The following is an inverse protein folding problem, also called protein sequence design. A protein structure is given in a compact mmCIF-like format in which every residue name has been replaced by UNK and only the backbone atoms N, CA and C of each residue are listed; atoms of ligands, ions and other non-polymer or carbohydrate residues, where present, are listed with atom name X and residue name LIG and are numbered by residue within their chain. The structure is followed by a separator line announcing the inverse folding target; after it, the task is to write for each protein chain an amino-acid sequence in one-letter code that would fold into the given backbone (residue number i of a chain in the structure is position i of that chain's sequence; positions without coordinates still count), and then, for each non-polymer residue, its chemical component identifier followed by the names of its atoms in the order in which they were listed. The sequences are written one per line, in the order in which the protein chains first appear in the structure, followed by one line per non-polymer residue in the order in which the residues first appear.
data_IF_905552537397
#
_entry.id   IF_905552537397
#
_cell.length_a   1.000
_cell.length_b   1.000
_cell.length_c   1.000
_cell.angle_alpha   90.00
_cell.angle_beta   90.00
_cell.angle_gamma   90.00
#
_symmetry.space_group_name_H-M   'P 1'
#
loop_
_entity.id
_entity.type
_entity.pdbx_description
1 polymer ?
#
# COMPACT_ATOMS: atom_id res chain seq x y z
N UNK A 1 -11.42 -29.36 5.21
CA UNK A 1 -10.09 -29.10 3.98
C UNK A 1 -10.94 -27.89 3.44
N UNK A 2 -10.07 -26.82 3.69
CA UNK A 2 -10.51 -25.59 2.45
C UNK A 2 -9.56 -25.11 1.59
N UNK A 3 -9.03 -25.76 0.61
CA UNK A 3 -8.52 -25.41 -0.56
C UNK A 3 -8.59 -24.34 -0.81
N UNK A 4 -7.29 -23.60 -1.57
CA UNK A 4 -6.98 -22.37 -1.95
C UNK A 4 -7.98 -21.60 -3.12
N UNK A 5 -8.99 -22.37 -3.36
CA UNK A 5 -10.07 -22.71 -4.93
C UNK A 5 -10.85 -21.99 -3.92
N UNK A 6 -11.49 -21.79 -2.76
CA UNK A 6 -12.74 -20.96 -2.07
C UNK A 6 -12.23 -19.52 -2.45
N UNK A 7 -11.20 -18.86 -2.33
CA UNK A 7 -10.49 -17.41 -2.77
C UNK A 7 -11.24 -17.00 -3.89
N UNK A 8 -11.07 -17.76 -5.25
CA UNK A 8 -11.22 -17.55 -5.94
C UNK A 8 -12.34 -17.54 -6.81
N UNK A 9 -13.74 -17.93 -6.17
CA UNK A 9 -14.80 -18.15 -6.14
C UNK A 9 -15.36 -17.03 -5.56
N UNK A 10 -15.16 -16.35 -4.63
CA UNK A 10 -15.79 -15.34 -3.81
C UNK A 10 -14.38 -14.22 -3.22
N UNK A 11 -13.70 -13.58 -4.57
CA UNK A 11 -13.38 -12.16 -4.53
C UNK A 11 -14.25 -11.28 -4.27
N UNK A 12 -14.22 -11.21 -2.20
CA UNK A 12 -14.69 -10.30 -1.89
C UNK A 12 -14.35 -9.05 -2.48
N UNK A 13 -14.35 -8.01 -2.04
CA UNK A 13 -14.22 -6.61 -2.34
C UNK A 13 -13.33 -6.54 -0.99
N UNK A 14 -11.79 -6.94 -1.19
CA UNK A 14 -11.23 -6.89 -0.12
C UNK A 14 -10.36 -5.33 -0.63
N UNK A 15 -10.09 -4.77 0.28
CA UNK A 15 -9.17 -3.54 -0.15
C UNK A 15 -7.47 -3.57 0.60
N UNK A 16 -6.48 -3.38 -0.19
CA UNK A 16 -5.24 -3.48 0.15
C UNK A 16 -5.03 -2.05 -0.34
N UNK A 17 -3.98 -2.13 0.99
CA UNK A 17 -3.24 -0.84 1.07
C UNK A 17 -1.76 -1.11 1.35
N UNK A 18 -1.09 -0.63 -0.12
CA UNK A 18 0.34 -0.64 0.12
C UNK A 18 1.13 0.56 0.93
N UNK A 19 1.80 0.23 1.65
CA UNK A 19 2.43 1.47 2.61
C UNK A 19 3.94 1.28 1.44
N UNK A 20 3.94 2.33 1.48
CA UNK A 20 5.83 2.74 0.41
C UNK A 20 6.69 3.54 1.24
N UNK A 21 7.53 4.16 0.96
CA UNK A 21 8.40 5.32 0.85
C UNK A 21 8.35 5.90 -0.43
N UNK A 22 8.18 7.37 0.11
CA UNK A 22 8.04 8.26 -1.05
C UNK A 22 9.36 8.21 -2.05
N UNK A 23 10.33 7.97 -1.32
CA UNK A 23 11.86 8.16 -1.91
C UNK A 23 12.60 6.31 -2.48
N UNK A 24 11.24 5.66 -2.44
CA UNK A 24 11.89 4.34 -3.08
C UNK A 24 10.68 3.84 -3.98
N UNK A 25 11.03 2.73 -4.95
CA UNK A 25 10.51 1.76 -5.99
C UNK A 25 9.81 0.98 -5.28
N UNK A 26 10.06 0.60 -4.23
CA UNK A 26 9.61 -1.27 -3.68
C UNK A 26 8.12 -0.82 -3.32
N UNK A 27 7.71 -0.02 -3.12
CA UNK A 27 6.06 -0.11 -2.89
C UNK A 27 5.49 0.44 -4.60
N UNK A 28 5.91 0.81 -5.18
CA UNK A 28 5.20 1.03 -6.69
C UNK A 28 5.37 -0.57 -7.19
N UNK A 29 6.70 -0.82 -6.88
CA UNK A 29 6.68 -2.61 -7.66
C UNK A 29 5.86 -3.79 -7.21
N UNK A 30 5.60 -3.12 -5.99
CA UNK A 30 4.82 -4.06 -4.66
C UNK A 30 2.80 -4.12 -5.48
N UNK A 31 2.76 -2.90 -5.64
CA UNK A 31 1.42 -2.26 -6.03
C UNK A 31 1.21 -3.07 -7.25
N UNK A 32 2.41 -2.96 -8.35
CA UNK A 32 1.68 -3.08 -10.15
C UNK A 32 1.36 -4.70 -9.74
N UNK A 33 3.23 -5.79 -9.01
CA UNK A 33 2.23 -7.08 -8.94
C UNK A 33 1.20 -7.55 -8.08
N UNK A 34 0.92 -6.79 -6.90
CA UNK A 34 -0.59 -7.22 -6.85
C UNK A 34 -1.70 -6.68 -7.51
N UNK A 35 -1.83 -5.79 -8.32
CA UNK A 35 -2.65 -5.03 -9.49
C UNK A 35 -2.74 -6.55 -10.87
N UNK A 36 -1.42 -7.18 -10.77
CA UNK A 36 -1.43 -7.77 -11.94
C UNK A 36 -1.74 -9.46 -11.42
N UNK A 37 -1.77 -9.76 -9.68
CA UNK A 37 -2.30 -10.85 -9.69
C UNK A 37 -3.44 -10.84 -9.04
N UNK A 38 -3.91 -10.05 -8.56
CA UNK A 38 -5.66 -9.72 -8.09
C UNK A 38 -6.17 -8.74 -8.66
N UNK A 39 -6.97 -8.62 -9.19
CA UNK A 39 -8.19 -7.95 -10.28
C UNK A 39 -8.81 -6.56 -8.81
N UNK A 40 -8.87 -5.43 -8.85
CA UNK A 40 -9.20 -4.24 -8.66
C UNK A 40 -10.35 -3.54 -9.74
N UNK A 41 -10.84 -3.15 -8.52
CA UNK A 41 -11.73 -2.21 -9.29
C UNK A 41 -11.40 -0.57 -9.40
N UNK A 42 -11.08 -0.15 -8.03
CA UNK A 42 -10.75 0.93 -8.05
C UNK A 42 -8.91 1.07 -7.70
N UNK A 43 -8.21 2.27 -8.09
CA UNK A 43 -7.08 2.18 -7.82
C UNK A 43 -6.77 3.92 -7.08
N UNK A 44 -6.46 3.89 -5.56
CA UNK A 44 -6.32 4.82 -5.08
C UNK A 44 -5.17 5.45 -4.28
N UNK A 45 -4.60 6.64 -4.53
CA UNK A 45 -3.19 7.05 -4.77
C UNK A 45 -3.07 7.94 -3.64
N UNK A 46 -2.48 8.74 -2.59
CA UNK A 46 -1.82 9.66 -1.67
C UNK A 46 -2.15 10.43 -2.79
N UNK A 47 -2.62 11.95 -2.97
CA UNK A 47 -2.43 13.11 -3.20
C UNK A 47 -2.51 14.41 -2.39
N UNK A 48 -1.94 14.43 -1.48
CA UNK A 48 -1.72 15.66 -0.25
C UNK A 48 -2.38 17.27 -0.84
N UNK A 49 -1.20 17.58 -2.25
CA UNK A 49 -2.38 18.60 -2.53
C UNK A 49 -2.69 18.29 -3.88
N UNK A 50 -3.85 17.48 -3.90
CA UNK A 50 -4.73 16.99 -5.42
C UNK A 50 -5.97 18.13 -4.78
N UNK A 51 -6.77 18.89 -5.43
CA UNK A 51 -7.98 19.41 -5.54
C UNK A 51 -9.33 18.39 -5.48
N UNK A 52 -10.12 18.19 -5.14
CA UNK A 52 -11.91 17.86 -4.34
C UNK A 52 -11.72 16.83 -5.61
N UNK A 53 -12.21 17.66 -6.67
CA UNK A 53 -12.57 16.91 -8.06
C UNK A 53 -11.67 16.17 -9.16
N UNK A 54 -10.11 16.59 -8.60
CA UNK A 54 -8.87 15.92 -9.19
C UNK A 54 -8.72 14.77 -8.90
N UNK A 55 -8.69 13.82 -10.15
CA UNK A 55 -8.33 12.28 -10.00
C UNK A 55 -6.76 12.15 -10.44
N UNK A 56 -6.14 11.14 -10.41
CA UNK A 56 -5.00 10.12 -11.09
C UNK A 56 -5.32 10.78 -12.66
N UNK A 57 -4.42 10.79 -13.57
CA UNK A 57 -4.23 10.97 -14.97
C UNK A 57 -5.01 9.82 -15.30
N UNK A 58 -5.40 9.90 -16.28
CA UNK A 58 -5.99 8.37 -16.98
C UNK A 58 -5.73 8.47 -18.48
N UNK A 59 -5.17 9.61 -19.08
CA UNK A 59 -4.35 9.67 -20.61
C UNK A 59 -3.29 8.76 -20.32
N UNK A 60 -2.93 7.65 -21.01
CA UNK A 60 -1.92 6.71 -21.38
C UNK A 60 -0.74 7.47 -21.92
N UNK A 61 -1.33 8.64 -23.00
CA UNK A 61 -0.03 9.22 -23.60
C UNK A 61 0.59 10.20 -22.96
N UNK A 62 -0.15 11.15 -21.55
CA UNK A 62 0.16 12.23 -21.38
C UNK A 62 1.57 11.66 -20.23
N UNK A 63 0.80 10.47 -19.38
CA UNK A 63 1.92 9.15 -18.54
C UNK A 63 3.16 9.31 -19.07
N UNK A 64 2.98 8.75 -20.39
CA UNK A 64 4.39 8.04 -20.99
C UNK A 64 4.74 9.06 -22.07
N UNK A 65 4.39 10.16 -22.18
CA UNK A 65 5.29 11.68 -22.79
C UNK A 65 6.69 11.51 -22.21
N UNK A 66 7.44 11.93 -22.96
CA UNK A 66 8.85 12.69 -22.36
C UNK A 66 9.09 13.80 -21.14
N UNK A 67 7.93 15.07 -21.87
CA UNK A 67 7.80 15.92 -20.49
C UNK A 67 7.24 15.41 -19.68
N UNK A 68 6.17 14.91 -19.49
CA UNK A 68 6.37 14.05 -18.16
C UNK A 68 6.98 13.45 -17.11
N UNK A 69 8.16 12.69 -17.78
CA UNK A 69 9.27 11.84 -17.45
C UNK A 69 10.26 12.83 -17.08
N UNK A 70 10.33 14.27 -17.79
CA UNK A 70 11.32 15.01 -17.40
C UNK A 70 11.16 16.14 -16.00
N UNK A 71 9.83 16.32 -16.39
CA UNK A 71 9.10 17.14 -15.22
C UNK A 71 9.27 16.18 -14.10
N UNK A 72 8.58 15.00 -13.70
CA UNK A 72 8.79 13.83 -12.94
C UNK A 72 10.22 13.55 -12.27
N UNK A 73 11.51 13.62 -12.84
CA UNK A 73 12.93 13.82 -12.36
C UNK A 73 12.85 15.03 -11.89
N UNK A 74 12.90 16.24 -12.38
CA UNK A 74 12.91 17.47 -11.85
C UNK A 74 12.73 17.59 -10.44
N UNK A 75 11.00 16.87 -10.48
CA UNK A 75 10.15 16.93 -9.12
C UNK A 75 11.12 16.37 -8.15
N UNK A 76 11.39 14.66 -8.38
CA UNK A 76 11.93 13.74 -7.46
C UNK A 76 13.11 14.49 -7.21
N UNK A 77 14.21 14.70 -8.03
CA UNK A 77 15.22 15.12 -7.61
C UNK A 77 15.66 16.34 -6.64
N UNK A 78 14.50 17.47 -6.67
CA UNK A 78 13.93 18.36 -5.83
C UNK A 78 13.61 17.85 -4.40
N UNK A 79 12.99 17.27 -4.62
CA UNK A 79 12.26 16.50 -3.38
C UNK A 79 13.25 15.55 -2.39
N UNK A 80 13.91 15.18 -2.94
CA UNK A 80 15.07 14.14 -2.67
C UNK A 80 16.15 14.01 -3.54
N UNK A 81 17.18 15.70 -2.94
CA UNK A 81 18.38 15.70 -2.99
C UNK A 81 19.42 14.44 -3.05
N UNK A 82 19.15 13.78 -1.55
CA UNK A 82 20.22 12.89 -1.85
C UNK A 82 20.17 11.51 -2.36
N UNK A 83 19.24 11.24 -3.46
CA UNK A 83 19.05 10.34 -4.45
C UNK A 83 20.16 10.71 -5.46
N UNK A 84 20.88 9.63 -6.01
CA UNK A 84 21.90 8.99 -7.19
C UNK A 84 20.75 9.26 -8.37
N UNK A 85 21.43 9.92 -9.79
CA UNK A 85 20.74 9.97 -10.92
C UNK A 85 19.97 8.19 -11.00
N UNK A 86 20.62 7.31 -10.94
CA UNK A 86 19.95 6.25 -11.59
C UNK A 86 18.87 5.83 -10.00
N UNK A 87 19.01 6.45 -9.00
CA UNK A 87 17.37 6.22 -7.92
C UNK A 87 16.90 7.02 -8.31
N UNK A 88 16.67 8.15 -8.93
CA UNK A 88 16.19 8.85 -9.62
C UNK A 88 15.26 8.30 -10.74
N UNK A 89 15.60 8.17 -11.73
CA UNK A 89 15.24 7.46 -12.62
C UNK A 89 14.39 6.03 -12.57
N UNK A 90 15.20 5.03 -12.06
CA UNK A 90 14.40 3.98 -11.24
C UNK A 90 13.05 4.29 -10.31
N UNK A 91 13.01 5.64 -9.87
CA UNK A 91 12.07 5.74 -9.13
C UNK A 91 10.64 6.53 -10.15
N UNK A 92 11.45 7.30 -10.71
CA UNK A 92 10.40 7.83 -11.99
C UNK A 92 9.82 7.19 -12.84
N UNK A 93 10.65 5.83 -12.90
CA UNK A 93 10.09 4.62 -14.11
C UNK A 93 9.23 4.00 -13.35
N UNK A 94 9.42 3.73 -11.99
CA UNK A 94 8.22 2.90 -10.98
C UNK A 94 7.11 3.09 -11.12
N UNK A 95 6.79 4.96 -10.91
CA UNK A 95 5.85 5.69 -10.70
C UNK A 95 5.61 6.17 -11.81
N UNK A 96 5.99 5.69 -12.75
CA UNK A 96 5.05 6.28 -14.26
C UNK A 96 4.32 4.64 -14.27
N UNK A 97 4.76 3.76 -14.16
CA UNK A 97 4.64 2.36 -14.28
C UNK A 97 3.15 1.93 -13.41
N UNK A 98 3.03 3.00 -11.88
CA UNK A 98 1.92 2.56 -10.94
C UNK A 98 1.02 3.77 -11.22
N UNK A 99 1.24 4.85 -11.92
CA UNK A 99 0.10 6.05 -12.71
C UNK A 99 -0.56 5.30 -13.62
N UNK A 100 0.23 4.26 -14.21
CA UNK A 100 -0.66 3.66 -15.60
C UNK A 100 -1.70 2.48 -15.33
N UNK A 101 -2.21 2.42 -13.92
CA UNK A 101 -3.10 1.55 -13.08
C UNK A 101 -4.31 2.74 -13.48
N UNK A 102 -3.57 3.71 -13.12
CA UNK A 102 -5.39 5.09 -13.43
C UNK A 102 -5.95 4.81 -14.66
N UNK A 103 -4.84 4.41 -15.55
CA UNK A 103 -5.53 3.92 -16.86
C UNK A 103 -6.20 2.77 -17.28
N UNK A 104 -6.90 1.93 -16.39
CA UNK A 104 -7.24 0.78 -16.67
C UNK A 104 -8.44 0.57 -15.42
N UNK A 105 -7.93 1.27 -14.13
CA UNK A 105 -8.87 1.14 -13.24
C UNK A 105 -9.62 2.61 -12.63
N UNK A 106 -10.74 2.79 -11.89
CA UNK A 106 -10.93 3.46 -11.36
C UNK A 106 -10.30 4.41 -10.85
N UNK A 107 -9.81 5.96 -11.07
CA UNK A 107 -8.75 6.32 -10.48
C UNK A 107 -9.21 7.17 -9.09
N UNK A 108 -8.74 7.37 -8.17
CA UNK A 108 -9.28 8.60 -7.01
C UNK A 108 -7.71 8.79 -6.44
N UNK A 109 -8.10 10.22 -5.88
CA UNK A 109 -6.76 10.73 -4.68
C UNK A 109 -7.63 10.84 -3.24
N UNK A 110 -6.59 10.01 -2.24
CA UNK A 110 -6.63 10.17 -0.60
C UNK A 110 -5.50 11.30 -0.08
N UNK A 111 -5.92 11.26 0.95
CA UNK A 111 -4.85 12.55 1.55
C UNK A 111 -4.59 13.73 1.80
N UNK A 112 -5.50 14.38 0.68
CA UNK A 112 -5.74 15.82 0.37
C UNK A 112 -5.44 16.33 1.83
N UNK A 113 -4.72 17.54 1.96
CA UNK A 113 -4.78 18.84 2.47
C UNK A 113 -3.68 17.77 3.78
N UNK A 114 -2.37 17.84 3.44
CA UNK A 114 -1.30 17.12 4.25
C UNK A 114 -2.61 16.12 5.12
N UNK A 115 -3.18 15.11 5.07
CA UNK A 115 -4.67 14.05 5.61
C UNK A 115 -5.18 14.64 6.64
N UNK A 116 -5.65 16.07 6.56
CA UNK A 116 -6.12 17.24 7.51
C UNK A 116 -7.53 17.06 7.31
N UNK A 117 -7.79 16.63 5.71
CA UNK A 117 -9.54 16.62 5.33
C UNK A 117 -10.30 15.75 6.31
N UNK A 118 -11.03 16.25 7.10
CA UNK A 118 -11.90 14.86 7.53
C UNK A 118 -12.92 14.19 6.91
N UNK A 119 -13.16 15.05 5.99
CA UNK A 119 -14.50 14.73 5.41
C UNK A 119 -14.55 14.28 4.01
N UNK A 120 -13.19 14.17 3.06
CA UNK A 120 -12.55 13.26 2.17
C UNK A 120 -12.93 11.87 2.07
N UNK A 121 -13.08 11.22 2.96
CA UNK A 121 -13.26 9.97 3.52
C UNK A 121 -14.68 9.79 3.12
N UNK A 122 -15.79 10.49 3.92
CA UNK A 122 -17.00 10.36 3.49
C UNK A 122 -17.63 11.13 1.96
N UNK A 123 -17.07 12.29 1.57
CA UNK A 123 -17.62 12.39 0.10
C UNK A 123 -16.79 11.25 -0.45
N UNK A 124 -15.77 10.67 -0.81
CA UNK A 124 -15.79 9.66 -1.51
C UNK A 124 -16.47 8.53 -1.42
N UNK A 125 -16.69 8.15 -0.10
CA UNK A 125 -17.88 6.73 0.13
C UNK A 125 -18.83 7.18 -0.85
N UNK A 126 -19.77 8.87 -0.48
CA UNK A 126 -20.82 8.74 -1.09
C UNK A 126 -20.51 9.04 -2.73
N UNK A 127 -19.30 9.26 -3.51
CA UNK A 127 -19.19 9.06 -4.70
C UNK A 127 -19.27 7.71 -5.37
N UNK A 128 -19.15 6.92 -4.84
CA UNK A 128 -19.31 5.49 -4.78
C UNK A 128 -17.30 4.81 -5.14
N UNK A 129 -16.22 6.01 -4.69
CA UNK A 129 -14.91 5.49 -5.34
C UNK A 129 -14.64 4.57 -4.59
N UNK A 130 -15.24 3.94 -3.45
CA UNK A 130 -14.65 2.73 -2.59
C UNK A 130 -15.71 1.55 -3.17
N UNK A 131 -16.51 1.53 -4.68
CA UNK A 131 -17.09 0.61 -4.72
C UNK A 131 -16.48 -0.09 -5.50
N UNK A 132 -16.81 -2.04 -5.03
CA UNK A 132 -15.72 -2.84 -5.29
C UNK A 132 -14.37 -2.98 -4.55
N UNK A 133 -13.15 -3.65 -4.62
CA UNK A 133 -12.17 -3.99 -4.23
C UNK A 133 -11.57 -2.68 -4.75
N UNK A 134 -10.34 -2.36 -3.88
CA UNK A 134 -9.49 -1.25 -4.11
C UNK A 134 -7.65 -0.86 -3.91
N UNK A 135 -6.99 -1.45 -4.72
CA UNK A 135 -5.26 -1.06 -4.02
C UNK A 135 -5.27 0.14 -3.93
N UNK A 136 -5.30 0.64 -2.92
CA UNK A 136 -4.21 2.13 -2.18
C UNK A 136 -2.87 1.70 -1.65
N UNK A 137 -2.42 2.95 -2.44
CA UNK A 137 -0.88 3.14 -2.44
C UNK A 137 -0.59 4.85 -1.36
N UNK A 138 -0.10 4.16 -0.31
CA UNK A 138 0.28 5.65 0.84
C UNK A 138 1.14 5.63 1.22
N UNK A 139 1.55 6.48 1.71
CA UNK A 139 3.20 7.02 2.63
C UNK A 139 2.66 5.96 3.72
N UNK A 140 3.57 5.02 4.08
CA UNK A 140 4.18 4.05 5.29
C UNK A 140 3.20 4.06 6.51
N UNK A 141 3.63 5.41 6.84
CA UNK A 141 3.06 5.77 7.93
C UNK A 141 1.60 5.82 8.44
N UNK A 142 0.78 6.02 6.87
CA UNK A 142 -0.37 5.65 7.32
C UNK A 142 -0.90 4.36 7.55
N UNK A 143 -0.16 3.36 7.60
CA UNK A 143 -0.29 1.82 7.20
C UNK A 143 0.53 1.47 8.99
N UNK A 144 1.54 1.77 9.36
CA UNK A 144 2.09 1.33 10.17
C UNK A 144 1.62 2.05 11.83
N UNK A 145 1.96 3.53 11.38
CA UNK A 145 1.90 4.17 12.95
C UNK A 145 0.18 4.49 13.11
N UNK A 146 0.02 4.74 14.62
CA UNK A 146 -0.94 4.68 15.43
C UNK A 146 -1.35 6.32 15.98
N UNK A 147 0.03 7.56 15.50
CA UNK A 147 -0.27 8.82 16.02
C UNK A 147 -0.33 9.63 14.42
N UNK A 148 -0.68 10.47 14.62
CA UNK A 148 -0.41 11.85 13.69
C UNK A 148 0.91 12.59 14.02
N UNK A 149 1.61 13.11 13.17
CA UNK A 149 2.31 13.60 12.63
C UNK A 149 2.42 14.79 13.33
N UNK A 150 0.96 15.48 13.28
CA UNK A 150 0.95 16.95 12.98
C UNK A 150 -0.47 17.11 13.99
N UNK A 151 -0.92 18.21 14.61
CA UNK A 151 -2.21 18.43 15.66
C UNK A 151 -3.53 18.03 14.21
N UNK A 152 -3.68 19.15 12.97
CA UNK A 152 -3.92 18.84 12.22
C UNK A 152 -4.70 17.95 11.20
N UNK A 153 -3.90 17.19 11.21
CA UNK A 153 -4.28 15.51 10.70
C UNK A 153 -5.11 15.00 11.40
N UNK A 154 -6.17 14.36 10.04
CA UNK A 154 -6.86 13.44 10.73
C UNK A 154 -6.57 12.16 11.41
N UNK A 155 -7.74 11.85 12.82
CA UNK A 155 -7.00 10.74 13.56
C UNK A 155 -7.45 9.50 12.64
N UNK A 156 -8.27 9.73 12.17
CA UNK A 156 -8.62 8.22 11.18
C UNK A 156 -7.51 7.87 10.30
N UNK A 157 -6.45 9.22 9.95
CA UNK A 157 -5.42 8.65 8.64
C UNK A 157 -4.29 7.57 9.57
N UNK A 158 -4.44 7.48 10.37
CA UNK A 158 -2.84 6.46 11.41
C UNK A 158 -3.94 5.18 12.52
N UNK A 159 -3.97 4.11 11.63
CA UNK A 159 -3.94 3.76 10.41
C UNK A 159 -4.80 4.07 9.49
N UNK A 160 -4.67 4.46 8.14
CA UNK A 160 -5.91 4.77 7.52
C UNK A 160 -6.45 3.27 7.21
N UNK A 161 -6.12 2.28 6.44
CA UNK A 161 -6.33 1.23 6.88
C UNK A 161 -7.56 0.70 7.31
N UNK A 162 -7.59 0.57 8.84
CA UNK A 162 -8.19 0.55 9.87
C UNK A 162 -9.27 1.40 9.88
N UNK A 163 -9.28 2.75 9.85
CA UNK A 163 -10.51 3.74 10.13
C UNK A 163 -10.89 4.18 9.04
N UNK A 164 -11.01 4.66 7.78
CA UNK A 164 -10.65 4.87 6.73
C UNK A 164 -11.28 4.04 5.71
N UNK A 165 -12.11 2.99 5.79
CA UNK A 165 -12.42 1.87 5.13
C UNK A 165 -13.88 1.64 5.03
N UNK A 166 -14.39 1.22 4.06
CA UNK A 166 -15.89 0.77 3.79
C UNK A 166 -16.30 -1.13 3.46
N UNK A 167 -15.09 -1.72 3.56
CA UNK A 167 -15.07 -3.38 3.89
C UNK A 167 -14.01 -4.01 4.66
N UNK A 168 -13.97 -4.94 4.12
CA UNK A 168 -12.41 -6.00 4.48
C UNK A 168 -11.28 -5.39 4.05
N UNK A 169 -10.22 -4.79 4.75
CA UNK A 169 -8.97 -4.28 4.33
C UNK A 169 -7.95 -4.80 5.03
N UNK A 170 -6.71 -5.05 4.55
CA UNK A 170 -5.10 -5.22 4.98
C UNK A 170 -4.44 -4.40 4.19
N UNK A 171 -3.20 -4.11 5.11
CA UNK A 171 -2.35 -3.54 4.58
C UNK A 171 -1.10 -4.43 4.12
N UNK A 172 0.08 -4.02 3.27
CA UNK A 172 0.89 -4.66 2.58
C UNK A 172 2.20 -3.93 2.66
N UNK A 173 3.63 -4.34 3.10
CA UNK A 173 4.24 -3.22 3.32
C UNK A 173 5.68 -3.67 2.68
N UNK A 174 6.56 -3.42 2.04
CA UNK A 174 7.73 -4.45 1.49
C UNK A 174 8.83 -4.48 3.07
N UNK A 175 9.27 -5.35 2.91
CA UNK A 175 10.58 -5.59 4.16
C UNK A 175 11.41 -4.89 3.90
N UNK A 176 12.38 -4.31 3.29
CA UNK A 176 13.01 -3.06 3.03
C UNK A 176 12.74 -1.83 3.52
N UNK A 177 11.46 -0.89 3.62
CA UNK A 177 10.87 -0.49 3.46
C UNK A 177 11.02 -0.49 5.57
N UNK A 178 10.19 -1.65 5.82
CA UNK A 178 10.52 -1.59 7.12
C UNK A 178 11.84 -1.52 8.12
N UNK A 179 12.68 -2.76 7.53
CA UNK A 179 14.42 -2.33 8.15
C UNK A 179 15.44 -0.79 8.12
N UNK A 180 14.57 -0.30 6.88
CA UNK A 180 14.65 1.67 6.68
C UNK A 180 14.36 2.01 7.42
N UNK A 181 12.73 2.04 8.00
CA UNK A 181 12.13 2.98 8.69
C UNK A 181 11.30 2.74 9.90
N UNK A 182 11.43 1.07 9.98
CA UNK A 182 10.79 0.51 11.15
C UNK A 182 11.30 1.18 12.54
N UNK A 183 12.22 1.47 13.10
CA UNK A 183 12.89 1.85 14.18
C UNK A 183 12.10 3.53 14.41
N UNK A 184 12.31 4.28 13.75
CA UNK A 184 12.09 5.70 13.59
C UNK A 184 10.21 5.35 13.92
N UNK A 185 9.19 4.30 12.94
CA UNK A 185 7.69 4.41 13.35
C UNK A 185 7.96 3.99 14.06
N UNK A 186 8.31 3.01 15.19
CA UNK A 186 8.09 2.41 16.57
C UNK A 186 7.96 3.34 17.60
N UNK A 187 8.42 4.64 17.75
CA UNK A 187 8.34 6.39 18.18
C UNK A 187 6.45 6.29 17.99
N UNK A 188 6.11 5.67 16.77
CA UNK A 188 4.74 6.54 16.80
C UNK A 188 3.92 4.97 16.62
N UNK A 189 4.14 4.45 16.95
CA UNK A 189 3.44 2.89 17.41
C UNK A 189 2.76 2.74 18.80
N UNK A 190 1.61 3.27 19.06
CA UNK A 190 0.97 2.66 20.66
C UNK A 190 0.41 1.46 20.81
N UNK A 191 0.16 0.86 21.70
CA UNK A 191 -0.65 -0.12 22.40
C UNK A 191 -2.21 -0.03 21.94
N UNK A 192 -2.48 -1.02 20.64
CA UNK A 192 -3.70 -0.63 20.34
C UNK A 192 -4.52 -2.46 20.38
N UNK A 193 -5.94 -1.93 19.72
CA UNK A 193 -6.03 -3.37 19.17
C UNK A 193 -4.74 -4.54 18.01
N UNK A 194 -4.70 -5.49 18.28
CA UNK A 194 -3.50 -6.15 18.06
C UNK A 194 -3.89 -6.14 16.33
N UNK A 195 -2.84 -6.11 15.45
CA UNK A 195 -2.84 -7.22 13.92
C UNK A 195 -2.07 -8.33 14.36
N UNK A 196 -2.51 -9.11 12.75
CA UNK A 196 -1.61 -10.33 12.93
C UNK A 196 -1.50 -10.26 11.25
N UNK A 197 -0.48 -10.64 11.46
CA UNK A 197 0.81 -10.43 10.31
C UNK A 197 0.96 -12.07 9.47
N UNK A 198 1.68 -12.37 8.26
CA UNK A 198 2.57 -12.99 8.02
C UNK A 198 3.40 -12.58 6.83
N UNK A 199 4.86 -13.43 6.60
CA UNK A 199 6.11 -12.49 5.25
C UNK A 199 5.54 -13.90 4.36
N UNK A 200 5.61 -12.66 3.67
CA UNK A 200 5.42 -13.15 1.77
C UNK A 200 6.35 -12.98 0.71
N UNK A 201 6.72 -14.33 0.29
CA UNK A 201 7.95 -14.00 -0.37
C UNK A 201 7.44 -13.51 -1.82
N UNK A 202 7.99 -12.15 -2.38
CA UNK A 202 7.58 -11.89 -3.61
C UNK A 202 7.75 -13.19 -4.38
N UNK A 203 7.40 -13.20 -5.92
CA UNK A 203 8.12 -13.85 -6.96
C UNK A 203 9.46 -14.23 -7.48
N UNK A 204 9.95 -14.58 -7.75
CA UNK A 204 11.22 -15.27 -8.43
C UNK A 204 11.46 -13.89 -9.36
N UNK A 205 12.77 -13.69 -9.28
CA UNK A 205 13.13 -12.42 -10.09
C UNK A 205 12.38 -10.89 -10.26
N UNK A 206 11.17 -10.85 -8.47
CA UNK A 206 10.26 -9.78 -9.09
C UNK A 206 10.92 -8.77 -7.61
N UNK A 207 10.77 -7.58 -8.47
CA UNK A 207 11.77 -6.63 -7.72
C UNK A 207 10.62 -6.38 -6.50
N UNK A 208 9.68 -6.17 -6.21
CA UNK A 208 9.01 -6.34 -5.06
C UNK A 208 9.59 -7.17 -3.89
N UNK A 209 10.16 -7.85 -3.61
CA UNK A 209 11.10 -8.71 -2.67
C UNK A 209 10.42 -9.52 -1.66
N UNK A 210 10.42 -9.44 -0.60
CA UNK A 210 9.45 -10.05 0.65
C UNK A 210 8.93 -9.14 1.14
N UNK A 211 7.87 -9.26 1.70
CA UNK A 211 6.31 -7.88 2.43
C UNK A 211 6.08 -8.67 3.42
N UNK A 212 5.47 -7.78 4.31
CA UNK A 212 4.60 -7.83 5.49
C UNK A 212 3.12 -7.82 5.05
N UNK A 213 2.37 -8.62 4.91
CA UNK A 213 0.87 -8.66 4.66
C UNK A 213 0.45 -8.57 6.50
N UNK A 214 -0.56 -7.28 6.68
CA UNK A 214 -1.02 -7.55 8.28
C UNK A 214 -2.15 -6.70 8.27
N UNK A 215 -3.51 -7.25 9.32
CA UNK A 215 -4.06 -6.56 9.65
C UNK A 215 -5.08 -7.25 10.39
N UNK A 216 -6.64 -7.11 10.93
CA UNK A 216 -7.38 -7.76 11.72
C UNK A 216 -7.12 -8.91 11.72
N UNK A 217 -7.45 -10.04 12.94
CA UNK A 217 -6.69 -11.19 13.14
C UNK A 217 -7.76 -11.72 12.24
N UNK A 218 -9.28 -11.29 12.23
CA UNK A 218 -10.42 -12.51 11.53
C UNK A 218 -10.30 -12.49 10.05
N UNK A 219 -10.10 -11.28 9.54
CA UNK A 219 -9.64 -11.54 7.93
C UNK A 219 -8.25 -12.24 7.98
N UNK A 220 -7.23 -11.56 8.06
CA UNK A 220 -5.92 -12.16 8.84
C UNK A 220 -6.11 -14.08 8.45
N UNK A 221 -6.95 -14.55 9.51
CA UNK A 221 -7.04 -15.60 9.60
C UNK A 221 -8.11 -16.47 8.39
N UNK A 222 -8.87 -16.01 7.90
CA UNK A 222 -9.88 -16.02 6.62
C UNK A 222 -9.18 -16.09 5.55
N UNK A 223 -7.81 -15.50 5.78
CA UNK A 223 -7.34 -15.10 4.05
C UNK A 223 -5.66 -16.52 4.02
N UNK A 224 -5.49 -16.56 5.42
CA UNK A 224 -3.54 -16.86 5.21
C UNK A 224 -4.05 -18.03 6.40
N UNK A 225 -5.05 -18.54 7.14
CA UNK A 225 -5.06 -19.54 8.21
C UNK A 225 -4.20 -19.36 9.24
N UNK A 226 -3.76 -20.39 10.05
CA UNK A 226 -3.37 -20.42 11.55
C UNK A 226 -1.68 -20.15 10.74
N UNK A 227 -1.12 -19.90 10.15
CA UNK A 227 0.20 -19.26 9.64
C UNK A 227 0.68 -17.40 10.25
N UNK A 228 -0.39 -16.96 10.82
CA UNK A 228 -0.60 -15.74 10.87
C UNK A 228 0.30 -15.51 12.20
N UNK A 229 1.35 -14.45 12.64
CA UNK A 229 1.54 -14.39 13.42
C UNK A 229 1.18 -12.60 14.20
N UNK A 230 1.05 -12.33 15.68
CA UNK A 230 0.58 -11.59 16.30
C UNK A 230 2.00 -10.27 15.61
N UNK A 231 1.32 -8.92 15.13
CA UNK A 231 2.74 -8.10 14.66
C UNK A 231 2.88 -7.72 15.87
N UNK A 232 4.08 -7.53 16.23
CA UNK A 232 4.62 -7.14 17.93
C UNK A 232 4.55 -5.10 17.64
N UNK A 233 4.37 -4.56 18.54
CA UNK A 233 3.90 -3.08 18.84
C UNK A 233 5.17 -2.35 18.26
N UNK A 234 7.01 -3.03 18.53
CA UNK A 234 8.19 -2.69 18.01
C UNK A 234 8.12 -3.77 16.62
N UNK A 235 8.29 -2.52 15.49
CA UNK A 235 8.75 -3.46 14.41
C UNK A 235 10.00 -4.01 14.58
N UNK A 236 11.02 -3.62 15.34
CA UNK A 236 12.48 -4.04 15.51
C UNK A 236 12.49 -5.49 16.04
N UNK A 237 11.00 -5.78 16.81
CA UNK A 237 10.68 -7.40 17.19
C UNK A 237 9.86 -8.09 16.41
N UNK A 238 9.84 -7.29 15.20
CA UNK A 238 9.37 -8.77 14.10
C UNK A 238 10.02 -9.79 14.07
N UNK A 239 9.69 -10.84 13.61
CA UNK A 239 10.26 -12.18 13.77
C UNK A 239 10.74 -11.76 11.94
N UNK A 240 12.08 -12.33 11.66
CA UNK A 240 12.41 -12.60 10.09
C UNK A 240 11.53 -13.41 9.49
N UNK A 241 11.52 -12.97 8.14
CA UNK A 241 10.94 -13.90 7.09
C UNK A 241 11.55 -15.60 7.71
N UNK A 242 10.77 -16.33 7.63
CA UNK A 242 10.87 -17.90 7.42
C UNK A 242 10.48 -18.55 6.16
N UNK A 243 11.71 -19.02 5.54
CA UNK A 243 11.30 -19.70 4.07
C UNK A 243 10.42 -20.37 4.50
N UNK A 244 9.52 -20.37 3.93
CA UNK A 244 8.62 -21.80 3.41
C UNK A 244 8.94 -23.10 3.04
N UNK A 245 9.28 -23.66 4.57
CA UNK A 245 10.50 -24.84 3.65
C UNK A 245 9.51 -25.89 3.29
N UNK A 246 9.18 -25.77 1.89
CA UNK A 246 8.92 -27.01 1.34
C UNK A 246 7.57 -28.22 2.39
N UNK A 247 6.37 -27.06 2.67
CA UNK A 247 4.85 -27.41 3.19
C UNK A 247 4.31 -27.74 1.91
N UNK A 248 4.64 -29.38 2.02
CA UNK A 248 3.23 -29.77 0.60
C UNK A 248 2.11 -28.67 0.44
N UNK A 249 2.54 -28.14 -0.87
CA UNK A 249 1.24 -27.58 -1.63
C UNK A 249 0.05 -27.25 -1.24
N UNK A 250 0.17 -26.51 -0.34
CA UNK A 250 -0.78 -25.13 0.02
C UNK A 250 -0.54 -24.28 -0.71
N UNK A 251 -1.27 -23.82 -1.68
CA UNK A 251 -0.74 -22.49 -2.83
C UNK A 251 -1.07 -21.06 -1.50
N UNK A 252 -0.22 -20.26 -1.95
CA UNK A 252 0.26 -19.09 -1.23
C UNK A 252 0.67 -18.66 -2.00
N UNK A 253 0.03 -18.63 -3.32
CA UNK A 253 0.73 -17.33 -4.51
C UNK A 253 -0.97 -16.35 -4.44
N UNK A 254 -0.09 -15.17 -3.88
CA UNK A 254 -0.84 -13.76 -4.32
C UNK A 254 0.61 -13.72 -5.50
#
# INVERSE_FOLDING_TARGET
MGSVNAYKVNQRDLNIWVGESHDRPQGNYLAINLSTAIKFQNFIKEGVNAHVNETPSNDPKAIQSKPWQRQMQEIIQQIYPHLMPEEVTELVDSTKNVMMLAVTLNPNYIGRCDWSDKEEFERMRRMGSFKGSSLFLVGIAHTLTNTRLTESENPKAYPAFKYMNVGPSIAVTPKSVIDEHGAYYDTRRKPTIPDFGVWIEGKQDSKNGTFLVYGSEGIMREIFGNIIEKVPLKLTNLSAPVPLASQKKRCVFL
#
